data_IF_766456731446
#
_entry.id   IF_766456731446
#
_cell.length_a   1.000
_cell.length_b   1.000
_cell.length_c   1.000
_cell.angle_alpha   90.00
_cell.angle_beta   90.00
_cell.angle_gamma   90.00
#
_symmetry.space_group_name_H-M   'P 1'
#
loop_
_entity.id
_entity.type
_entity.pdbx_description
1 polymer ?
#
# COMPACT_ATOMS: atom_id res chain seq x y z
N UNK A 1 -17.68 32.32 18.69
CA UNK A 1 -17.95 31.13 19.17
C UNK A 1 -16.28 30.13 18.83
N UNK A 2 -15.32 30.32 19.92
CA UNK A 2 -13.97 30.04 19.58
C UNK A 2 -13.82 28.47 19.69
N UNK A 3 -13.84 27.20 19.36
CA UNK A 3 -13.30 26.18 19.64
C UNK A 3 -12.18 26.05 19.94
N UNK A 4 -11.75 25.69 21.48
CA UNK A 4 -10.15 25.34 21.41
C UNK A 4 -9.50 24.67 20.76
N UNK A 5 -8.42 25.07 20.99
CA UNK A 5 -6.56 24.71 19.96
C UNK A 5 -6.49 23.61 21.68
N UNK A 6 -7.18 22.96 22.31
CA UNK A 6 -6.95 22.83 23.54
C UNK A 6 -6.49 20.88 23.58
N UNK A 7 -7.20 20.65 21.98
CA UNK A 7 -7.74 18.60 22.15
C UNK A 7 -6.50 18.25 21.79
N UNK A 8 -5.87 18.97 20.51
CA UNK A 8 -4.55 18.50 19.82
C UNK A 8 -3.43 17.99 20.08
N UNK A 9 -3.41 18.39 21.67
CA UNK A 9 -1.79 17.82 22.50
C UNK A 9 -2.46 16.62 22.48
N UNK A 10 -3.47 15.76 22.93
CA UNK A 10 -3.53 14.49 23.59
C UNK A 10 -3.04 13.18 23.20
N UNK A 11 -3.15 13.22 21.71
CA UNK A 11 -2.58 12.02 21.54
C UNK A 11 -1.26 11.72 21.00
N UNK A 12 -0.39 12.70 20.52
CA UNK A 12 1.10 12.96 20.78
C UNK A 12 1.98 12.44 21.78
N UNK A 13 1.14 12.98 23.06
CA UNK A 13 1.62 13.12 24.64
C UNK A 13 1.45 11.59 24.87
N UNK A 14 0.23 10.85 25.02
CA UNK A 14 -0.44 10.37 25.51
C UNK A 14 0.69 8.76 24.64
N UNK A 15 0.69 8.64 23.37
CA UNK A 15 1.76 7.10 23.22
C UNK A 15 3.39 7.29 23.97
N UNK A 16 3.91 8.42 23.95
CA UNK A 16 5.34 9.00 24.84
C UNK A 16 4.70 8.64 26.17
N UNK A 17 3.52 8.75 26.92
CA UNK A 17 3.32 8.44 27.91
C UNK A 17 2.94 6.71 28.18
N UNK A 18 2.03 6.33 27.31
CA UNK A 18 2.37 4.93 27.20
C UNK A 18 3.50 3.84 27.87
N UNK A 19 2.95 2.65 28.21
CA UNK A 19 3.97 1.27 28.93
C UNK A 19 4.28 0.64 27.46
N UNK A 20 5.46 -0.33 27.78
CA UNK A 20 6.11 -0.60 26.78
C UNK A 20 5.08 -1.61 26.18
N UNK A 21 4.25 -2.34 26.72
CA UNK A 21 3.36 -3.35 26.46
C UNK A 21 2.46 -2.65 25.36
N UNK A 22 1.69 -1.49 25.57
CA UNK A 22 0.72 -0.91 25.49
C UNK A 22 1.22 -0.24 23.65
N UNK A 23 2.70 0.40 23.45
CA UNK A 23 3.11 0.48 22.15
C UNK A 23 3.16 -1.17 21.69
N UNK A 24 3.61 -2.09 21.90
CA UNK A 24 3.84 -3.22 21.31
C UNK A 24 2.53 -3.77 20.43
N UNK A 25 1.47 -3.82 21.51
CA UNK A 25 0.17 -4.05 20.63
C UNK A 25 -0.32 -2.85 20.33
N UNK A 26 -0.28 -1.54 19.89
CA UNK A 26 -0.43 -0.92 19.11
C UNK A 26 0.24 -0.97 17.73
N UNK A 27 1.70 -1.30 17.96
CA UNK A 27 2.50 -1.52 16.41
C UNK A 27 1.87 -2.75 16.09
N UNK A 28 1.50 -3.90 17.12
CA UNK A 28 1.76 -5.03 16.16
C UNK A 28 -0.23 -4.92 15.43
N UNK A 29 -0.83 -4.01 16.22
CA UNK A 29 -2.28 -4.15 15.70
C UNK A 29 -2.22 -4.02 14.09
N UNK A 30 -0.90 -3.49 13.21
CA UNK A 30 -1.19 -3.86 11.75
C UNK A 30 -0.19 -4.52 11.42
N UNK A 31 -0.54 -5.45 10.45
CA UNK A 31 0.71 -6.04 9.95
C UNK A 31 1.59 -5.67 9.41
N UNK A 32 2.69 -6.41 9.67
CA UNK A 32 4.56 -5.74 9.19
C UNK A 32 4.48 -5.25 7.44
N UNK A 33 3.35 -6.19 6.69
CA UNK A 33 3.53 -5.97 5.23
C UNK A 33 2.46 -4.70 4.97
N UNK A 34 1.97 -4.45 5.80
CA UNK A 34 0.70 -3.29 5.78
C UNK A 34 1.54 -1.99 5.99
N UNK A 35 2.41 -1.92 7.16
CA UNK A 35 3.27 -1.41 7.96
C UNK A 35 4.32 -0.80 6.70
N UNK A 36 4.64 -1.84 5.79
CA UNK A 36 5.97 -1.71 5.25
C UNK A 36 5.49 -0.80 3.78
N UNK A 37 3.99 -1.13 3.13
CA UNK A 37 3.03 -0.70 2.07
C UNK A 37 3.16 0.49 2.73
N UNK A 38 2.16 0.67 3.55
CA UNK A 38 1.94 2.15 4.17
C UNK A 38 3.30 3.18 4.14
N UNK A 39 4.23 3.09 4.76
CA UNK A 39 6.17 3.78 4.45
C UNK A 39 6.36 3.83 3.44
N UNK A 40 6.24 3.08 2.76
CA UNK A 40 6.49 3.40 0.91
C UNK A 40 5.64 4.28 0.47
N UNK A 41 4.45 4.43 0.69
CA UNK A 41 3.40 5.04 0.10
C UNK A 41 3.50 6.15 0.27
N UNK A 42 3.79 6.55 1.63
CA UNK A 42 3.92 7.41 2.16
C UNK A 42 5.04 8.50 2.04
N UNK A 43 6.43 8.19 1.60
CA UNK A 43 7.10 8.71 1.06
C UNK A 43 7.70 8.69 0.12
N UNK A 44 6.38 8.46 -1.09
CA UNK A 44 5.82 9.03 -2.22
C UNK A 44 5.22 10.11 -2.11
N UNK A 45 4.42 10.21 -1.36
CA UNK A 45 3.76 11.36 -1.02
C UNK A 45 4.27 12.69 -0.73
N UNK A 46 5.00 12.46 0.30
CA UNK A 46 5.80 13.01 1.45
C UNK A 46 6.66 14.13 0.44
N UNK A 47 7.86 13.06 -0.61
CA UNK A 47 8.48 13.74 -1.51
C UNK A 47 7.75 14.38 -2.28
N UNK A 48 6.59 13.91 -3.36
CA UNK A 48 6.02 14.94 -3.92
C UNK A 48 5.43 16.20 -3.58
N UNK A 49 5.02 16.22 -2.14
CA UNK A 49 4.92 17.42 -1.35
C UNK A 49 6.06 18.27 -1.34
N UNK A 50 6.89 18.00 -1.11
CA UNK A 50 8.28 18.73 -0.89
C UNK A 50 8.70 19.65 -2.12
N UNK A 51 8.13 19.19 -3.28
CA UNK A 51 8.53 19.04 -4.56
C UNK A 51 7.60 20.35 -5.05
N UNK A 52 6.78 20.00 -4.57
CA UNK A 52 5.53 21.45 -4.46
C UNK A 52 5.27 22.70 -3.51
N UNK A 53 6.18 22.83 -2.32
CA UNK A 53 6.67 23.29 -1.57
C UNK A 53 5.13 23.27 -0.84
N UNK A 54 4.36 22.06 -0.88
CA UNK A 54 3.09 21.78 0.11
C UNK A 54 3.86 20.58 1.23
N UNK A 55 2.33 21.06 2.61
CA UNK A 55 2.91 20.48 3.74
C UNK A 55 2.06 18.88 3.11
N UNK A 56 2.74 17.93 4.27
CA UNK A 56 2.31 16.94 3.55
C UNK A 56 0.94 16.49 4.93
N UNK A 57 1.06 16.46 6.09
CA UNK A 57 0.41 16.63 7.15
C UNK A 57 -0.05 17.85 8.16
N UNK A 58 -0.79 18.80 8.40
CA UNK A 58 -2.12 18.47 7.62
C UNK A 58 -2.20 18.85 5.94
N UNK A 59 -2.40 17.86 5.23
CA UNK A 59 -3.00 18.04 3.44
C UNK A 59 -4.12 18.63 3.47
N UNK A 60 -4.68 19.32 1.97
CA UNK A 60 -5.96 19.86 2.07
C UNK A 60 -6.45 18.77 0.93
N UNK A 61 -7.63 18.53 0.79
CA UNK A 61 -8.36 17.41 -0.19
C UNK A 61 -7.82 17.87 -1.16
N UNK A 62 -7.81 19.23 -2.04
CA UNK A 62 -6.93 19.68 -3.19
C UNK A 62 -6.00 18.92 -3.69
N UNK A 63 -4.75 18.69 -2.46
CA UNK A 63 -3.28 18.66 -2.28
C UNK A 63 -3.74 17.10 -2.98
N UNK A 64 -4.43 16.22 -2.12
CA UNK A 64 -4.53 14.84 -2.62
C UNK A 64 -4.88 14.94 -3.51
N UNK A 65 -6.42 15.92 -4.31
CA UNK A 65 -6.79 15.60 -5.47
C UNK A 65 -5.54 15.46 -6.57
N UNK A 66 -4.78 17.04 -6.49
CA UNK A 66 -4.02 16.82 -7.43
C UNK A 66 -2.52 15.68 -7.37
N UNK A 67 -2.61 15.27 -5.75
CA UNK A 67 -1.12 13.95 -6.35
C UNK A 67 -1.56 12.84 -6.61
N UNK A 68 -3.08 12.85 -6.59
CA UNK A 68 -3.90 11.30 -7.32
C UNK A 68 -3.62 11.60 -9.03
N UNK A 69 -4.27 12.80 -9.66
CA UNK A 69 -4.19 13.59 -10.70
C UNK A 69 -2.76 12.81 -11.40
N UNK A 70 -1.61 13.37 -10.70
CA UNK A 70 -0.16 13.66 -11.04
C UNK A 70 0.25 11.84 -10.90
N UNK A 71 -0.04 11.11 -10.45
CA UNK A 71 0.23 9.90 -9.99
C UNK A 71 -0.43 8.64 -11.12
N UNK A 72 -2.04 9.54 -11.81
CA UNK A 72 -2.69 8.74 -12.59
C UNK A 72 -2.02 9.25 -14.00
N UNK A 73 -1.46 10.28 -14.36
CA UNK A 73 -0.99 10.67 -15.29
C UNK A 73 0.58 10.20 -15.72
N UNK A 74 1.11 9.24 -14.39
CA UNK A 74 2.53 8.43 -14.61
C UNK A 74 2.09 7.30 -14.71
N UNK A 75 0.43 6.85 -15.38
CA UNK A 75 -0.20 5.09 -15.23
C UNK A 75 0.05 4.70 -14.42
N UNK A 76 -0.21 5.06 -12.89
CA UNK A 76 0.12 4.26 -11.53
C UNK A 76 -1.98 3.71 -11.66
N UNK A 77 -1.77 2.38 -11.34
CA UNK A 77 -2.83 1.84 -10.89
C UNK A 77 -3.88 2.55 -10.03
N UNK A 78 -5.44 2.50 -10.19
CA UNK A 78 -6.26 2.94 -9.20
C UNK A 78 -6.11 2.19 -8.16
N UNK A 79 -5.66 0.54 -7.86
CA UNK A 79 -5.80 0.39 -6.57
C UNK A 79 -4.59 0.77 -5.81
N UNK A 80 -3.04 0.90 -6.91
CA UNK A 80 -1.81 2.03 -6.19
C UNK A 80 -3.18 2.74 -5.48
N UNK A 81 -3.44 3.55 -6.25
CA UNK A 81 -3.84 4.42 -5.61
C UNK A 81 -4.68 5.13 -4.34
N UNK A 82 -5.78 4.02 -4.03
CA UNK A 82 -5.83 3.64 -3.37
C UNK A 82 -5.55 2.97 -1.81
N UNK A 83 -4.41 2.20 -2.12
CA UNK A 83 -3.91 2.17 -1.36
C UNK A 83 -2.95 3.39 -0.65
N UNK A 84 -2.52 4.35 -1.37
CA UNK A 84 -2.01 5.86 -1.62
C UNK A 84 -2.48 6.29 -0.61
N UNK A 85 -3.87 6.48 -0.69
CA UNK A 85 -4.96 7.32 0.11
C UNK A 85 -5.36 6.33 1.58
N UNK A 86 -5.38 5.54 1.72
CA UNK A 86 -5.36 4.37 2.94
C UNK A 86 -4.00 4.76 3.25
N UNK A 87 -3.00 4.97 3.14
CA UNK A 87 -1.64 5.32 3.89
C UNK A 87 -1.55 7.30 4.39
N UNK A 88 -2.04 7.47 3.52
CA UNK A 88 -2.50 9.03 3.85
C UNK A 88 -3.14 9.20 4.60
N UNK A 89 -4.35 8.54 4.77
CA UNK A 89 -5.80 8.78 5.52
C UNK A 89 -5.02 8.22 7.28
N UNK A 90 -4.24 7.20 7.12
CA UNK A 90 -3.56 6.41 8.35
C UNK A 90 -2.52 7.71 9.20
N UNK A 91 -1.40 8.37 8.16
CA UNK A 91 -0.64 9.36 8.02
C UNK A 91 -1.19 10.83 9.30
N UNK A 92 -2.99 10.64 8.71
CA UNK A 92 -3.23 11.86 9.31
C UNK A 92 -3.72 11.70 10.31
N UNK A 93 -4.86 10.43 10.12
CA UNK A 93 -5.16 10.26 11.79
C UNK A 93 -4.06 9.44 12.96
N UNK A 94 -2.77 9.32 12.83
CA UNK A 94 -2.09 8.93 12.98
C UNK A 94 -1.04 10.17 13.85
N UNK A 95 -1.25 10.91 13.53
CA UNK A 95 -1.07 12.39 13.93
C UNK A 95 -2.45 13.10 14.70
N UNK A 96 -3.31 12.82 14.72
CA UNK A 96 -4.52 13.38 15.60
C UNK A 96 -5.25 14.39 14.24
N UNK A 97 -4.80 14.64 13.27
CA UNK A 97 -5.78 15.36 12.49
C UNK A 97 -7.11 14.68 11.56
N UNK A 98 -8.16 15.09 11.38
CA UNK A 98 -9.08 14.54 10.71
C UNK A 98 -8.54 14.65 8.72
N UNK A 99 -8.81 13.25 8.41
CA UNK A 99 -8.34 12.72 7.04
C UNK A 99 -8.65 13.60 5.96
N UNK A 100 -8.09 14.34 5.10
CA UNK A 100 -9.37 15.24 3.70
C UNK A 100 -9.59 13.82 2.97
N UNK A 101 -8.79 12.40 2.70
CA UNK A 101 -9.49 11.53 2.24
C UNK A 101 -10.56 11.29 1.89
N UNK A 102 -11.78 11.48 3.12
CA UNK A 102 -13.21 11.08 2.90
C UNK A 102 -13.61 12.30 2.23
N UNK A 103 -13.31 13.24 1.81
CA UNK A 103 -13.45 14.43 0.89
C UNK A 103 -14.37 14.03 -0.34
N UNK A 104 -15.27 14.45 -0.54
CA UNK A 104 -15.90 14.08 -2.03
C UNK A 104 -15.05 14.44 -3.27
N UNK A 105 -14.28 15.50 -3.43
CA UNK A 105 -13.40 15.51 -4.29
C UNK A 105 -12.05 14.84 -4.36
N UNK A 106 -11.69 13.97 -3.50
CA UNK A 106 -10.70 12.91 -3.57
C UNK A 106 -11.55 11.86 -4.10
N UNK A 107 -12.59 11.06 -3.96
CA UNK A 107 -13.53 11.08 -4.25
C UNK A 107 -13.81 10.96 -5.88
N UNK A 108 -14.36 12.00 -6.14
CA UNK A 108 -15.00 12.38 -7.66
C UNK A 108 -13.73 12.31 -8.59
N UNK A 109 -12.16 12.71 -7.86
CA UNK A 109 -11.22 12.54 -8.81
C UNK A 109 -10.51 10.90 -8.71
N UNK A 110 -10.71 10.54 -7.96
CA UNK A 110 -10.62 8.79 -8.41
C UNK A 110 -11.49 8.24 -8.78
N UNK A 111 -12.91 8.55 -9.31
CA UNK A 111 -13.75 8.24 -10.07
C UNK A 111 -13.35 8.42 -11.41
N UNK A 112 -13.02 9.80 -11.46
CA UNK A 112 -12.38 10.36 -12.91
C UNK A 112 -11.04 9.76 -13.16
N UNK A 113 -10.53 8.99 -12.68
CA UNK A 113 -9.44 8.33 -12.86
C UNK A 113 -9.78 6.83 -13.12
N UNK A 114 -10.42 6.24 -12.54
CA UNK A 114 -10.73 5.19 -13.35
C UNK A 114 -11.62 4.89 -14.46
N UNK A 115 -12.26 6.41 -14.73
CA UNK A 115 -13.26 6.00 -15.98
C UNK A 115 -12.52 6.84 -16.96
N UNK A 116 -11.92 7.31 -17.09
CA UNK A 116 -10.67 7.31 -17.64
C UNK A 116 -9.22 6.88 -18.73
N UNK A 117 -9.03 5.60 -17.72
CA UNK A 117 -8.04 5.14 -17.92
C UNK A 117 -8.72 4.28 -19.31
N UNK A 118 -7.98 4.03 -20.10
CA UNK A 118 -7.79 3.27 -21.68
C UNK A 118 -7.13 2.25 -21.29
N UNK A 119 -6.14 1.78 -20.42
CA UNK A 119 -5.47 0.35 -20.32
C UNK A 119 -5.94 -0.70 -18.90
N UNK A 120 -6.38 -1.99 -19.77
CA UNK A 120 -7.28 -3.02 -18.88
C UNK A 120 -5.67 -3.21 -17.82
N UNK A 121 -6.27 -3.66 -16.17
CA UNK A 121 -5.40 -4.26 -15.58
C UNK A 121 -4.46 -5.46 -16.49
N UNK A 122 -2.98 -5.23 -16.26
CA UNK A 122 -2.01 -6.41 -16.91
C UNK A 122 -2.07 -7.67 -16.16
N UNK A 123 -3.02 -8.61 -16.59
CA UNK A 123 -3.17 -9.63 -16.32
C UNK A 123 -1.66 -10.32 -16.35
N UNK A 124 -1.18 -11.17 -15.43
CA UNK A 124 -0.07 -12.16 -15.63
C UNK A 124 -0.49 -12.99 -16.57
N UNK A 125 -0.03 -13.68 -17.35
CA UNK A 125 -0.50 -14.89 -18.31
C UNK A 125 -0.47 -15.88 -17.15
N UNK A 126 -1.38 -16.76 -17.82
CA UNK A 126 -1.78 -18.10 -17.01
C UNK A 126 -0.74 -18.83 -17.11
N UNK A 127 -0.01 -19.68 -15.77
CA UNK A 127 0.46 -20.99 -15.64
C UNK A 127 -0.47 -21.89 -16.50
N UNK A 128 0.25 -22.29 -17.42
CA UNK A 128 -0.11 -23.71 -18.05
C UNK A 128 0.19 -24.10 -17.55
N UNK A 129 -0.58 -26.18 -17.91
CA UNK A 129 0.35 -27.11 -18.10
C UNK A 129 1.54 -27.61 -18.80
N UNK A 130 1.33 -26.78 -19.58
CA UNK A 130 2.12 -26.99 -20.98
C UNK A 130 3.77 -26.13 -20.50
N UNK A 131 3.25 -25.01 -20.03
CA UNK A 131 4.80 -23.94 -19.44
C UNK A 131 5.04 -25.21 -18.06
N UNK A 132 3.98 -25.35 -17.31
CA UNK A 132 4.55 -26.12 -16.21
C UNK A 132 5.68 -26.98 -16.36
N UNK A 133 4.96 -28.03 -17.82
CA UNK A 133 6.16 -29.22 -18.07
C UNK A 133 7.33 -29.02 -18.67
N UNK A 134 7.38 -27.65 -19.29
CA UNK A 134 8.52 -27.59 -19.73
C UNK A 134 9.46 -26.88 -18.85
N UNK A 135 8.88 -26.18 -17.52
CA UNK A 135 9.71 -25.44 -16.34
C UNK A 135 10.51 -27.01 -15.42
N UNK A 136 9.50 -28.35 -15.55
CA UNK A 136 9.80 -29.48 -14.53
C UNK A 136 11.20 -29.98 -15.49
N UNK A 137 11.41 -29.89 -16.87
CA UNK A 137 12.18 -30.86 -17.74
C UNK A 137 13.72 -29.86 -17.36
N UNK A 138 13.28 -28.95 -16.85
CA UNK A 138 14.79 -27.97 -16.12
C UNK A 138 15.29 -28.41 -15.04
N UNK A 139 14.53 -28.73 -14.10
CA UNK A 139 14.52 -29.55 -12.80
C UNK A 139 15.33 -30.87 -12.63
N UNK A 140 16.77 -30.52 -12.23
CA UNK A 140 17.75 -32.02 -12.18
C UNK A 140 17.39 -32.12 -10.86
N UNK A 141 16.78 -33.64 -10.99
CA UNK A 141 15.98 -34.61 -10.04
C UNK A 141 17.10 -35.26 -9.31
N UNK A 142 18.49 -35.61 -9.83
CA UNK A 142 19.75 -36.29 -9.31
C UNK A 142 19.72 -35.56 -7.66
N UNK A 143 19.34 -33.82 -8.10
CA UNK A 143 20.05 -33.40 -6.81
C UNK A 143 18.78 -33.15 -5.74
N UNK A 144 18.92 -32.80 -4.80
CA UNK A 144 17.92 -32.50 -4.09
C UNK A 144 17.51 -31.30 -3.77
N UNK A 145 18.10 -30.62 -4.27
CA UNK A 145 17.41 -28.64 -5.18
C UNK A 145 16.67 -29.17 -6.41
N UNK A 146 17.07 -29.62 -7.23
CA UNK A 146 15.98 -29.92 -8.51
C UNK A 146 14.73 -30.98 -8.10
N UNK A 147 15.05 -31.64 -6.95
CA UNK A 147 13.80 -32.40 -6.36
C UNK A 147 12.68 -31.67 -5.67
N UNK A 148 13.31 -30.41 -4.85
CA UNK A 148 12.82 -29.72 -3.91
C UNK A 148 12.00 -28.70 -4.87
N UNK A 149 12.40 -27.84 -6.17
CA UNK A 149 11.75 -27.10 -7.37
C UNK A 149 10.87 -27.41 -7.92
N UNK A 150 10.86 -29.07 -8.31
CA UNK A 150 10.22 -30.24 -8.90
C UNK A 150 8.68 -30.39 -8.25
N UNK A 151 9.19 -30.35 -6.65
CA UNK A 151 7.60 -30.35 -5.66
C UNK A 151 7.08 -29.15 -5.94
N UNK A 152 7.93 -27.87 -5.15
CA UNK A 152 7.18 -26.74 -5.21
C UNK A 152 6.31 -26.26 -6.60
N UNK A 153 6.98 -26.53 -7.67
CA UNK A 153 6.52 -26.06 -8.83
C UNK A 153 5.10 -26.67 -9.43
N UNK A 154 4.85 -28.18 -9.17
CA UNK A 154 3.54 -29.08 -8.35
C UNK A 154 2.58 -28.53 -7.76
N UNK A 155 3.07 -28.32 -6.46
CA UNK A 155 1.99 -27.93 -5.28
C UNK A 155 1.98 -26.56 -5.61
N UNK A 156 2.57 -25.91 -6.08
CA UNK A 156 1.88 -24.32 -6.50
C UNK A 156 1.15 -24.50 -7.47
N UNK A 157 1.13 -25.32 -8.87
CA UNK A 157 0.28 -25.42 -9.84
C UNK A 157 -0.86 -26.11 -9.04
N UNK A 158 -1.47 -26.91 -8.79
CA UNK A 158 -2.20 -27.91 -8.43
C UNK A 158 -3.13 -26.98 -7.16
N UNK A 159 -2.20 -26.71 -5.82
CA UNK A 159 -3.05 -25.65 -5.45
C UNK A 159 -3.69 -24.53 -5.61
N UNK A 160 -3.01 -23.68 -6.71
CA UNK A 160 -2.98 -22.75 -7.18
C UNK A 160 -2.55 -21.68 -6.01
N UNK A 161 -1.79 -21.89 -5.19
CA UNK A 161 -1.21 -21.30 -3.85
C UNK A 161 -0.81 -19.62 -4.60
N UNK A 162 -0.39 -18.78 -3.68
CA UNK A 162 0.27 -17.75 -3.86
C UNK A 162 1.52 -17.33 -3.08
N UNK A 163 1.90 -17.37 -3.47
CA UNK A 163 3.80 -17.35 -3.00
C UNK A 163 3.40 -15.61 -2.02
N UNK A 164 4.21 -16.30 -0.55
CA UNK A 164 4.51 -14.95 0.10
C UNK A 164 5.86 -14.22 0.59
N UNK A 165 5.80 -13.53 -0.20
CA UNK A 165 7.18 -12.81 -0.45
C UNK A 165 7.98 -11.93 0.69
N UNK A 166 7.29 -12.03 1.69
CA UNK A 166 7.89 -11.73 3.08
C UNK A 166 9.23 -11.92 3.40
N UNK A 167 9.90 -13.05 2.58
CA UNK A 167 11.18 -13.12 3.11
C UNK A 167 12.05 -12.90 2.29
N UNK A 168 13.02 -12.22 2.43
CA UNK A 168 14.39 -11.25 1.51
C UNK A 168 14.53 -10.41 2.01
#
# INVERSE_FOLDING_TARGET
MKLSQNELKIDKANITTLSEQSRFFVTESISESTRRAYTHDLTIFVRWCQKKHLDPVPADAGVIADFLADQANQGIAPSTLNRRIAAIKYAHEARGFQSPTLDKLVSATLKGIKRNRKQPPKQKQAATAEKIITMLAHCDTTTLIGKRDKALLLIGFAGAFRCFSGFL
#
